data_IF_744599206574
#
_entry.id   IF_744599206574
#
_cell.length_a   1.000
_cell.length_b   1.000
_cell.length_c   1.000
_cell.angle_alpha   90.00
_cell.angle_beta   90.00
_cell.angle_gamma   90.00
#
_symmetry.space_group_name_H-M   'P 1'
#
loop_
_entity.id
_entity.type
_entity.pdbx_description
1 polymer ?
#
# COMPACT_ATOMS: atom_id res chain seq x y z
N UNK A 1 -19.44 31.96 13.80
CA UNK A 1 -19.09 31.36 12.43
C UNK A 1 -19.48 29.56 12.95
N UNK A 2 -19.74 28.79 12.73
CA UNK A 2 -19.76 27.51 13.20
C UNK A 2 -19.05 26.04 12.34
N UNK A 3 -18.08 26.15 12.45
CA UNK A 3 -17.28 25.68 11.36
C UNK A 3 -16.44 24.28 11.57
N UNK A 4 -17.19 24.01 13.63
CA UNK A 4 -16.25 22.89 13.90
C UNK A 4 -17.27 22.30 14.47
N UNK A 5 -18.47 21.87 13.73
CA UNK A 5 -18.68 20.35 13.70
C UNK A 5 -18.14 19.51 14.06
N UNK A 6 -17.23 18.92 14.79
CA UNK A 6 -16.40 17.35 14.80
C UNK A 6 -17.31 16.46 15.09
N UNK A 7 -17.52 16.16 13.32
CA UNK A 7 -17.94 14.83 13.34
C UNK A 7 -17.37 13.55 13.71
N UNK A 8 -17.49 13.12 14.95
CA UNK A 8 -16.97 12.17 15.81
C UNK A 8 -17.67 10.91 14.94
N UNK A 9 -17.34 10.74 13.78
CA UNK A 9 -17.72 9.30 13.20
C UNK A 9 -16.39 8.68 13.13
N UNK A 10 -16.15 7.69 14.01
CA UNK A 10 -15.28 6.52 14.02
C UNK A 10 -15.38 5.57 12.63
N UNK A 11 -14.80 5.21 12.00
CA UNK A 11 -14.58 4.24 10.81
C UNK A 11 -15.01 2.79 12.13
N UNK A 12 -15.53 2.24 11.12
CA UNK A 12 -15.95 0.67 11.38
C UNK A 12 -14.99 0.19 11.26
N UNK A 13 -15.13 -1.19 11.87
CA UNK A 13 -13.77 -2.38 11.97
C UNK A 13 -13.53 -2.64 10.39
N UNK A 14 -14.71 -3.06 9.26
CA UNK A 14 -14.66 -3.24 8.29
C UNK A 14 -14.45 -1.90 7.01
N UNK A 15 -14.39 -0.50 7.75
CA UNK A 15 -13.49 0.43 7.17
C UNK A 15 -12.03 0.57 7.50
N UNK A 16 -11.44 0.02 8.48
CA UNK A 16 -10.69 0.09 9.35
C UNK A 16 -9.33 -1.13 8.36
N UNK A 17 -10.14 -1.90 8.44
CA UNK A 17 -9.57 -3.10 7.89
C UNK A 17 -9.15 -2.62 6.06
N UNK A 18 -10.25 -2.86 5.58
CA UNK A 18 -10.37 -2.33 4.06
C UNK A 18 -9.34 -0.98 3.64
N UNK A 19 -9.21 0.03 4.98
CA UNK A 19 -8.26 1.39 4.37
C UNK A 19 -6.95 0.31 4.62
N UNK A 20 -6.62 -0.13 5.53
CA UNK A 20 -5.20 -0.65 5.72
C UNK A 20 -5.16 -2.08 4.82
N UNK A 21 -5.89 -2.92 4.33
CA UNK A 21 -5.71 -3.49 3.03
C UNK A 21 -5.50 -3.45 1.92
N UNK A 22 -6.31 -2.32 1.60
CA UNK A 22 -6.05 -1.03 0.51
C UNK A 22 -4.72 -0.23 0.08
N UNK A 23 -4.26 0.40 1.35
CA UNK A 23 -2.67 0.78 0.92
C UNK A 23 -1.92 -0.07 0.84
N UNK A 24 -1.99 -1.70 1.59
CA UNK A 24 -1.13 -3.13 1.54
C UNK A 24 -0.88 -3.41 -0.03
N UNK A 25 -2.42 -3.57 -0.91
CA UNK A 25 -2.56 -3.96 -1.83
C UNK A 25 -2.44 -3.05 -3.03
N UNK A 26 -1.28 -2.48 -2.98
CA UNK A 26 -0.77 -1.21 -4.11
C UNK A 26 0.65 -1.73 -4.81
N UNK A 27 1.11 -0.35 -4.94
CA UNK A 27 2.55 -0.47 -5.24
C UNK A 27 3.79 -1.84 -5.24
N UNK A 28 3.37 -2.11 -3.90
CA UNK A 28 4.15 -3.08 -3.86
C UNK A 28 3.91 -4.39 -3.95
N UNK A 29 2.71 -4.89 -4.75
CA UNK A 29 2.14 -5.96 -5.55
C UNK A 29 2.17 -5.61 -6.63
N UNK A 30 1.72 -4.34 -7.33
CA UNK A 30 1.78 -4.33 -9.09
C UNK A 30 2.73 -3.61 -9.21
N UNK A 31 4.04 -3.13 -8.43
CA UNK A 31 5.26 -2.64 -8.85
C UNK A 31 6.58 -3.14 -9.01
N UNK A 32 6.23 -3.52 -7.49
CA UNK A 32 7.89 -4.11 -6.66
C UNK A 32 8.01 -5.58 -7.15
N UNK A 33 6.88 -6.45 -7.86
CA UNK A 33 6.81 -8.00 -7.83
C UNK A 33 7.49 -8.38 -8.75
N UNK A 34 7.93 -7.78 -10.14
CA UNK A 34 8.65 -7.66 -11.23
C UNK A 34 10.08 -7.79 -10.92
N UNK A 35 10.30 -6.69 -9.98
CA UNK A 35 11.48 -6.54 -9.90
C UNK A 35 11.98 -7.00 -8.47
N UNK A 36 11.58 -7.65 -7.87
CA UNK A 36 11.93 -8.17 -7.08
C UNK A 36 12.25 -9.89 -7.20
N UNK A 37 11.13 -10.33 -8.55
CA UNK A 37 11.26 -11.58 -9.71
C UNK A 37 12.61 -11.75 -10.45
N UNK A 38 13.19 -10.43 -10.81
CA UNK A 38 14.08 -10.62 -11.29
C UNK A 38 15.53 -10.76 -10.57
N UNK A 39 15.33 -10.40 -9.37
CA UNK A 39 16.15 -10.42 -8.14
C UNK A 39 16.67 -11.29 -7.75
N UNK A 40 15.71 -12.53 -7.12
CA UNK A 40 15.55 -13.65 -6.39
C UNK A 40 15.03 -14.81 -7.54
N UNK A 41 14.65 -14.55 -8.69
CA UNK A 41 14.14 -16.23 -9.49
C UNK A 41 13.34 -16.84 -8.78
N UNK A 42 14.01 -18.07 -8.69
CA UNK A 42 12.68 -19.34 -8.25
C UNK A 42 12.79 -18.77 -6.42
N UNK A 43 13.80 -17.94 -5.82
CA UNK A 43 13.40 -18.14 -4.43
C UNK A 43 12.54 -16.99 -3.91
N UNK A 44 11.56 -16.42 -5.15
CA UNK A 44 10.53 -15.59 -4.99
C UNK A 44 9.32 -15.76 -4.20
N UNK A 45 8.78 -16.88 -3.76
CA UNK A 45 8.08 -17.22 -2.84
C UNK A 45 8.66 -17.54 -1.42
N UNK A 46 9.82 -17.89 -1.20
CA UNK A 46 10.49 -18.10 0.18
C UNK A 46 11.44 -15.84 0.40
N UNK A 47 11.35 -15.78 -0.35
CA UNK A 47 11.53 -14.10 -0.22
C UNK A 47 10.34 -13.39 0.44
N UNK A 48 9.12 -13.33 -0.02
CA UNK A 48 7.99 -13.28 0.53
C UNK A 48 7.14 -13.70 1.55
N UNK A 49 7.81 -14.95 2.05
CA UNK A 49 7.58 -15.72 3.36
C UNK A 49 8.30 -15.30 4.32
N UNK A 50 9.92 -15.22 3.91
CA UNK A 50 10.88 -13.94 4.87
C UNK A 50 10.56 -12.98 5.24
N UNK A 51 9.76 -12.08 4.23
CA UNK A 51 9.47 -10.69 4.35
C UNK A 51 8.26 -10.49 5.37
N UNK A 52 7.18 -11.52 4.93
CA UNK A 52 5.93 -11.94 5.96
C UNK A 52 6.49 -11.83 7.52
N UNK A 53 7.19 -12.64 7.61
CA UNK A 53 7.99 -12.66 9.02
C UNK A 53 8.12 -12.00 9.52
N UNK A 54 9.21 -10.83 8.84
CA UNK A 54 9.80 -9.71 9.41
C UNK A 54 8.13 -8.60 9.88
N UNK A 55 7.54 -8.77 9.10
CA UNK A 55 6.77 -7.60 8.87
C UNK A 55 5.79 -7.95 10.25
N UNK A 56 5.47 -9.69 10.28
CA UNK A 56 4.83 -9.84 11.77
C UNK A 56 5.22 -9.70 12.83
N UNK A 57 6.54 -9.49 12.86
CA UNK A 57 7.24 -8.93 14.32
C UNK A 57 7.18 -7.14 14.28
N UNK A 58 7.29 -6.53 13.39
CA UNK A 58 6.79 -5.30 12.95
C UNK A 58 5.23 -4.72 13.97
N UNK A 59 4.52 -5.61 13.30
CA UNK A 59 3.37 -5.62 12.99
C UNK A 59 2.88 -6.16 14.82
N UNK A 60 2.81 -6.78 15.56
CA UNK A 60 3.24 -7.44 16.73
C UNK A 60 3.61 -5.72 17.42
N UNK A 61 4.84 -5.13 17.17
CA UNK A 61 4.58 -3.89 18.16
C UNK A 61 3.48 -2.52 17.69
N UNK A 62 3.28 -2.96 16.63
CA UNK A 62 2.51 -1.88 16.76
C UNK A 62 1.16 -1.90 17.13
N UNK A 63 0.55 -3.11 17.09
CA UNK A 63 -1.06 -3.39 17.85
C UNK A 63 -0.56 -3.13 19.03
N UNK A 64 0.45 -3.46 19.43
CA UNK A 64 0.88 -3.06 21.61
C UNK A 64 0.65 -1.07 21.31
N UNK A 65 1.68 -1.09 21.04
CA UNK A 65 1.37 0.72 21.00
C UNK A 65 -0.19 1.11 20.75
N UNK A 66 -0.50 0.73 19.86
CA UNK A 66 -2.00 1.29 19.62
C UNK A 66 -2.83 0.84 20.60
N UNK A 67 -2.92 -0.40 21.29
CA UNK A 67 -3.77 -0.54 22.43
C UNK A 67 -3.36 -0.27 23.63
N UNK A 68 -2.20 0.69 23.77
CA UNK A 68 -2.01 1.28 25.21
C UNK A 68 -2.00 2.53 24.90
N UNK A 69 -1.88 2.74 23.73
CA UNK A 69 -1.91 4.54 23.64
C UNK A 69 -2.49 5.00 22.49
N UNK A 70 -3.86 4.77 22.42
CA UNK A 70 -5.06 5.44 21.40
C UNK A 70 -5.27 6.54 20.86
N UNK A 71 -4.80 7.26 19.73
CA UNK A 71 -4.31 8.47 19.27
C UNK A 71 -4.63 8.28 17.56
N UNK A 72 -5.21 9.59 17.47
CA UNK A 72 -5.44 9.91 16.41
C UNK A 72 -3.87 10.57 15.52
N UNK A 73 -2.98 10.77 16.26
CA UNK A 73 -1.73 10.58 15.79
C UNK A 73 -0.78 9.67 15.92
N UNK A 74 -0.94 8.21 15.59
CA UNK A 74 -0.42 7.55 15.15
C UNK A 74 1.11 7.20 15.07
N UNK A 75 2.36 7.17 14.29
CA UNK A 75 3.46 6.64 14.61
C UNK A 75 4.43 7.88 15.21
N UNK A 76 3.58 8.87 14.65
CA UNK A 76 4.30 10.32 15.82
C UNK A 76 4.13 10.55 17.26
N UNK A 77 2.96 9.95 17.58
CA UNK A 77 2.11 9.73 18.98
C UNK A 77 3.27 8.42 19.27
N UNK A 78 3.55 7.62 19.02
CA UNK A 78 4.80 6.25 19.23
C UNK A 78 5.69 7.03 19.97
N UNK A 79 6.34 7.43 18.74
CA UNK A 79 7.40 8.24 19.11
C UNK A 79 8.02 9.00 19.78
N UNK A 80 7.01 9.64 20.68
CA UNK A 80 7.00 10.68 21.16
C UNK A 80 6.77 10.16 22.70
N UNK A 81 5.96 9.29 22.96
CA UNK A 81 5.69 8.05 24.14
C UNK A 81 7.36 7.49 24.42
N UNK A 82 8.21 7.09 23.68
CA UNK A 82 8.95 6.24 23.25
C UNK A 82 10.57 6.66 23.34
N UNK A 83 10.38 7.76 23.38
CA UNK A 83 11.38 8.98 23.06
C UNK A 83 11.57 10.37 23.67
N UNK A 84 10.05 10.46 24.33
CA UNK A 84 9.81 12.02 24.54
C UNK A 84 9.52 13.16 23.89
N UNK A 85 9.09 14.10 24.40
CA UNK A 85 9.05 15.14 22.85
C UNK A 85 10.14 16.39 23.18
N UNK A 86 10.98 15.94 21.75
CA UNK A 86 12.21 16.33 21.67
C UNK A 86 12.14 16.51 20.30
N UNK A 87 13.53 16.21 19.82
CA UNK A 87 14.00 16.46 18.18
C UNK A 87 14.24 15.10 18.05
N UNK A 88 14.55 14.44 18.46
CA UNK A 88 14.61 12.94 18.09
C UNK A 88 12.93 12.35 17.30
N UNK A 89 11.88 12.63 18.35
CA UNK A 89 10.73 12.48 18.22
C UNK A 89 10.32 13.26 16.83
N UNK A 90 10.42 14.40 16.97
CA UNK A 90 10.41 15.53 15.48
C UNK A 90 10.83 15.08 13.96
N UNK A 91 12.13 14.91 14.02
CA UNK A 91 12.97 14.45 12.99
C UNK A 91 12.30 13.04 12.57
N UNK A 92 12.48 11.66 13.30
CA UNK A 92 11.54 10.89 12.88
C UNK A 92 10.36 10.33 12.30
N UNK A 93 9.10 11.98 12.97
CA UNK A 93 7.99 12.07 12.11
C UNK A 93 7.77 12.87 11.13
N UNK A 94 9.27 13.47 10.60
CA UNK A 94 9.35 14.67 9.38
C UNK A 94 9.73 13.34 8.86
N UNK A 95 10.87 12.77 8.69
CA UNK A 95 11.55 11.47 7.70
C UNK A 95 10.44 10.62 7.84
N UNK A 96 9.23 10.11 8.21
CA UNK A 96 8.50 9.65 7.92
C UNK A 96 6.95 10.50 7.35
N UNK A 97 7.20 11.86 7.28
CA UNK A 97 5.96 12.74 6.40
C UNK A 97 6.89 12.65 5.06
N UNK A 98 8.09 12.98 4.88
CA UNK A 98 8.99 12.62 3.44
C UNK A 98 8.79 11.61 2.70
N UNK A 99 8.65 10.10 3.80
CA UNK A 99 8.94 8.93 2.82
C UNK A 99 6.99 8.70 2.73
N UNK A 100 6.32 9.21 3.43
CA UNK A 100 5.00 9.31 2.67
C UNK A 100 4.75 9.88 1.55
N UNK A 101 5.14 11.32 1.28
CA UNK A 101 5.16 11.82 0.64
C UNK A 101 6.12 11.76 -0.91
N UNK A 102 6.77 10.86 -1.05
CA UNK A 102 7.65 10.07 -2.15
C UNK A 102 7.11 8.95 -2.40
N UNK A 103 6.43 8.06 -1.55
CA UNK A 103 5.41 6.59 -1.80
C UNK A 103 4.46 7.08 -2.38
N UNK A 104 3.19 8.29 -2.23
CA UNK A 104 2.74 8.61 -3.10
C UNK A 104 2.77 9.15 -4.48
N UNK A 105 4.10 10.04 -4.29
CA UNK A 105 4.40 10.38 -6.03
C UNK A 105 4.78 9.59 -6.58
N UNK A 106 5.29 8.11 -6.31
CA UNK A 106 5.36 7.06 -6.80
C UNK A 106 4.20 6.14 -7.34
N UNK A 107 3.10 6.29 -6.42
CA UNK A 107 1.71 5.36 -6.77
C UNK A 107 1.22 6.51 -7.73
N UNK A 108 1.44 7.84 -7.70
CA UNK A 108 0.40 9.09 -8.85
C UNK A 108 1.52 8.51 -10.43
N UNK A 109 2.61 8.57 -10.58
CA UNK A 109 3.53 8.07 -11.54
C UNK A 109 2.88 6.94 -12.11
N UNK A 110 3.45 5.84 -11.31
CA UNK A 110 2.85 4.71 -11.85
C UNK A 110 1.53 4.12 -12.45
N UNK A 111 0.53 5.15 -11.94
CA UNK A 111 -0.79 5.03 -12.07
C UNK A 111 -1.06 6.10 -13.68
N UNK A 112 0.11 7.03 -13.64
CA UNK A 112 -0.15 7.97 -14.78
C UNK A 112 0.69 6.90 -16.30
N UNK A 113 1.49 6.14 -15.76
CA UNK A 113 2.48 5.30 -17.09
C UNK A 113 1.24 4.51 -17.20
N UNK A 114 1.08 3.49 -16.41
CA UNK A 114 0.05 2.27 -16.86
C UNK A 114 -1.04 2.51 -17.33
N UNK A 115 -1.68 3.75 -17.02
CA UNK A 115 -3.15 3.99 -17.53
C UNK A 115 -2.81 4.54 -19.27
N UNK A 116 -1.33 4.93 -19.41
CA UNK A 116 -1.41 5.52 -20.89
C UNK A 116 -0.77 4.17 -21.65
N UNK A 117 -0.08 3.09 -21.20
CA UNK A 117 0.12 1.87 -21.75
C UNK A 117 -1.49 1.02 -22.87
N UNK A 118 -2.61 1.78 -22.47
CA UNK A 118 -3.60 1.32 -22.86
C UNK A 118 -4.51 2.45 -23.96
N UNK A 119 -3.17 3.31 -24.46
CA UNK A 119 -3.65 4.26 -25.20
C UNK A 119 -2.29 4.16 -26.31
N UNK A 120 -2.34 4.91 -27.43
CA UNK A 120 -1.14 5.31 -28.83
C UNK A 120 -0.09 5.87 -27.83
N UNK A 121 0.85 5.60 -28.29
CA UNK A 121 2.54 6.22 -27.54
C UNK A 121 2.39 7.79 -27.71
N UNK A 122 1.92 8.68 -28.39
CA UNK A 122 1.82 9.98 -28.33
C UNK A 122 1.27 10.48 -27.16
N UNK A 123 0.42 9.89 -26.35
CA UNK A 123 -0.02 10.65 -25.48
C UNK A 123 0.76 10.14 -23.97
N UNK A 124 1.84 9.28 -24.54
CA UNK A 124 2.72 9.08 -23.33
C UNK A 124 3.32 10.16 -22.33
N UNK A 125 3.34 11.60 -22.71
CA UNK A 125 3.70 12.94 -22.46
C UNK A 125 2.76 13.32 -21.09
N UNK A 126 1.75 12.92 -21.29
CA UNK A 126 0.75 13.02 -20.48
C UNK A 126 0.42 12.62 -19.07
N UNK A 127 1.66 11.92 -18.39
CA UNK A 127 1.37 10.64 -17.62
C UNK A 127 1.37 11.30 -16.29
N UNK A 128 2.02 12.87 -16.20
CA UNK A 128 2.16 13.13 -15.30
C UNK A 128 1.42 14.06 -15.17
N UNK A 129 0.80 14.61 -15.96
CA UNK A 129 -0.49 15.31 -15.95
C UNK A 129 -1.85 14.01 -15.13
N UNK A 130 -2.09 12.98 -15.50
CA UNK A 130 -2.65 12.20 -15.15
C UNK A 130 -2.25 11.73 -13.39
N UNK A 131 -1.07 11.39 -13.41
CA UNK A 131 -0.76 11.85 -11.54
C UNK A 131 -1.11 12.44 -10.78
N UNK A 132 -0.62 13.46 -11.49
CA UNK A 132 -1.20 14.96 -10.04
C UNK A 132 -2.88 15.29 -10.44
N UNK A 133 -3.32 14.91 -11.70
CA UNK A 133 -4.96 14.79 -11.78
C UNK A 133 -5.85 13.72 -10.30
N UNK A 134 -4.79 12.48 -10.56
CA UNK A 134 -5.05 11.43 -9.46
C UNK A 134 -4.51 11.99 -7.81
N UNK A 135 -3.90 12.81 -7.50
CA UNK A 135 -3.15 13.18 -6.22
C UNK A 135 -4.42 14.41 -6.35
N UNK A 136 -5.31 15.30 -6.99
CA UNK A 136 -6.04 16.15 -6.72
C UNK A 136 -7.52 15.32 -6.44
N UNK A 137 -7.57 14.20 -7.08
CA UNK A 137 -9.05 13.43 -7.10
C UNK A 137 -8.98 13.05 -5.42
N UNK A 138 -7.91 12.34 -5.28
CA UNK A 138 -7.47 11.83 -3.84
C UNK A 138 -7.85 12.70 -2.55
N UNK A 139 -7.41 14.37 -2.99
CA UNK A 139 -7.51 15.40 -1.93
C UNK A 139 -9.36 15.88 -1.90
N UNK A 140 -9.37 15.61 -2.71
CA UNK A 140 -11.28 15.89 -2.97
C UNK A 140 -12.04 14.64 -2.23
N UNK A 141 -11.73 13.46 -2.10
CA UNK A 141 -12.50 12.36 -1.27
C UNK A 141 -12.00 12.30 0.06
N UNK A 142 -10.42 13.21 0.10
CA UNK A 142 -9.92 13.06 1.50
C UNK A 142 -11.19 14.72 2.45
N UNK A 143 -11.46 15.29 1.41
CA UNK A 143 -12.09 16.36 2.46
C UNK A 143 -13.32 16.30 2.50
N UNK A 144 -13.75 15.31 1.74
CA UNK A 144 -15.21 14.64 1.56
C UNK A 144 -15.98 13.84 2.82
N UNK A 145 -14.73 13.86 3.84
CA UNK A 145 -15.67 12.99 5.19
C UNK A 145 -15.00 11.83 5.53
N UNK A 146 -15.19 10.90 6.27
CA UNK A 146 -15.05 10.13 6.94
C UNK A 146 -15.80 8.85 6.10
N UNK A 147 -17.45 8.99 5.69
CA UNK A 147 -18.04 8.16 5.89
C UNK A 147 -17.82 7.62 3.93
N UNK A 148 -17.65 8.73 3.16
CA UNK A 148 -17.15 8.33 1.98
C UNK A 148 -15.67 7.64 1.61
N UNK A 149 -14.74 8.36 2.42
CA UNK A 149 -13.23 7.31 2.57
C UNK A 149 -13.73 6.24 2.58
N UNK A 150 -14.04 5.72 3.84
CA UNK A 150 -14.71 3.97 4.09
C UNK A 150 -14.91 3.60 2.86
N UNK A 151 -16.12 4.18 2.09
CA UNK A 151 -17.14 3.28 1.73
C UNK A 151 -16.00 3.08 0.28
N UNK A 152 -15.49 4.04 -0.53
CA UNK A 152 -14.71 3.76 -1.43
C UNK A 152 -13.26 2.99 -1.19
N UNK A 153 -12.63 3.20 0.11
CA UNK A 153 -11.91 2.35 0.57
C UNK A 153 -12.38 0.99 0.84
N UNK A 154 -13.61 0.65 0.87
CA UNK A 154 -13.89 -0.51 0.76
C UNK A 154 -14.17 -1.74 -0.70
N UNK A 155 -15.07 -0.11 -1.30
CA UNK A 155 -14.81 -0.73 -2.84
C UNK A 155 -13.76 -1.54 -3.32
N UNK A 156 -12.76 -0.17 -3.29
CA UNK A 156 -11.33 -0.44 -4.26
C UNK A 156 -10.63 -1.49 -3.14
N UNK A 157 -10.92 -1.98 -2.27
CA UNK A 157 -10.55 -3.29 -1.51
C UNK A 157 -10.84 -3.92 -1.78
N UNK A 158 -12.29 -4.69 -2.19
CA UNK A 158 -12.79 -5.47 -2.42
C UNK A 158 -12.42 -5.64 -4.31
N UNK A 159 -12.35 -5.04 -5.20
CA UNK A 159 -11.86 -5.21 -6.39
C UNK A 159 -9.71 -5.77 -6.25
N UNK A 160 -9.38 -5.17 -5.61
CA UNK A 160 -7.95 -5.42 -5.19
C UNK A 160 -7.94 -6.78 -4.76
N UNK A 161 -8.65 -7.38 -4.30
CA UNK A 161 -9.02 -8.35 -3.75
C UNK A 161 -9.18 -9.53 -4.59
N UNK A 162 -10.47 -9.17 -5.03
CA UNK A 162 -10.84 -10.22 -6.32
C UNK A 162 -10.21 -10.21 -7.43
N UNK A 163 -9.82 -8.92 -8.04
CA UNK A 163 -8.69 -9.56 -9.02
C UNK A 163 -7.50 -10.05 -9.23
N UNK A 164 -6.43 -9.94 -7.79
CA UNK A 164 -5.87 -10.93 -7.28
C UNK A 164 -6.08 -12.20 -7.09
N UNK A 165 -6.89 -12.48 -6.60
CA UNK A 165 -7.49 -13.81 -6.02
C UNK A 165 -8.11 -14.71 -7.93
N UNK A 166 -8.82 -13.75 -8.68
CA UNK A 166 -8.65 -13.90 -10.44
C UNK A 166 -7.37 -14.53 -11.10
N UNK A 167 -6.30 -13.53 -10.59
CA UNK A 167 -5.36 -13.79 -11.05
C UNK A 167 -4.51 -15.17 -10.59
N UNK A 168 -4.79 -15.01 -9.51
CA UNK A 168 -3.90 -16.38 -9.36
C UNK A 168 -4.83 -18.11 -9.23
N UNK A 169 -5.83 -17.75 -9.41
CA UNK A 169 -6.97 -19.14 -9.88
C UNK A 169 -6.77 -19.11 -11.54
N UNK A 170 -6.87 -17.87 -11.92
CA UNK A 170 -6.35 -18.32 -13.76
C UNK A 170 -4.90 -18.94 -13.74
N UNK A 171 -4.17 -18.39 -13.25
CA UNK A 171 -2.88 -19.09 -13.05
C UNK A 171 -2.46 -20.50 -13.15
N UNK A 172 -3.03 -20.87 -11.66
CA UNK A 172 -3.41 -22.24 -11.49
C UNK A 172 -3.53 -23.18 -12.49
N UNK A 173 -4.96 -22.83 -12.93
CA UNK A 173 -5.43 -23.28 -14.47
C UNK A 173 -4.96 -23.25 -15.21
N UNK A 174 -4.24 -22.23 -15.82
CA UNK A 174 -3.34 -22.51 -16.85
C UNK A 174 -2.26 -23.06 -17.16
N UNK A 175 -1.07 -22.57 -16.01
CA UNK A 175 0.24 -23.44 -15.33
C UNK A 175 0.18 -24.96 -14.87
N UNK A 176 -1.28 -25.39 -14.59
CA UNK A 176 -1.22 -26.16 -13.79
C UNK A 176 -0.49 -26.48 -12.08
N UNK A 177 -0.76 -27.08 -11.24
CA UNK A 177 -0.06 -26.91 -9.70
C UNK A 177 1.10 -26.74 -10.10
N UNK A 178 2.19 -26.02 -9.57
CA UNK A 178 3.26 -26.16 -9.48
C UNK A 178 4.11 -27.10 -8.88
N UNK A 179 4.40 -28.87 -9.73
CA UNK A 179 5.06 -29.73 -9.25
C UNK A 179 6.29 -28.94 -8.53
N UNK A 180 6.59 -29.21 -6.89
CA UNK A 180 7.68 -28.65 -6.15
C UNK A 180 8.43 -29.93 -6.71
N UNK A 181 8.97 -30.85 -7.79
CA UNK A 181 9.45 -31.88 -7.91
C UNK A 181 10.74 -30.68 -9.27
N UNK A 182 11.80 -30.25 -8.44
CA UNK A 182 12.88 -29.50 -9.13
C UNK A 182 13.44 -29.76 -10.47
N UNK A 183 13.31 -29.72 -11.29
CA UNK A 183 14.05 -29.67 -12.45
C UNK A 183 15.19 -28.80 -12.30
N UNK A 184 16.46 -28.04 -11.56
CA UNK A 184 17.45 -27.34 -11.57
C UNK A 184 17.94 -27.88 -12.88
N UNK A 185 17.70 -27.52 -13.37
CA UNK A 185 18.47 -27.39 -15.29
C UNK A 185 19.37 -26.46 -15.12
N UNK A 186 20.36 -26.32 -13.79
CA UNK A 186 21.74 -25.71 -14.69
C UNK A 186 22.10 -25.71 -15.72
N UNK A 187 21.29 -24.42 -17.04
CA UNK A 187 21.93 -24.15 -18.21
C UNK A 187 23.77 -23.65 -17.66
N UNK A 188 24.30 -24.63 -17.67
CA UNK A 188 25.69 -23.63 -17.91
C UNK A 188 26.08 -23.43 -19.14
N UNK A 189 26.29 -22.36 -20.21
CA UNK A 189 26.56 -21.89 -20.93
C UNK A 189 26.57 -20.05 -20.85
#
# INVERSE_FOLDING_TARGET
MNILKKTNQKLSLLGSVSLGTGVMIGAGIFVLMGQIAELVGDLFPIAFIAGAIVVGFSSYSYVKFSNAYPSSGGVAKFLTKAFGPGTAAGSFSLLMYISMVVAQSLVAGTFGAYTLRLFPEEYSGYASILGVALIGLAYIINISGNKIIEAIATFTAIIKVAGIALLAISGLIISGLPTITGNYVATNS
#
